data_IF_237998286630
#
_entry.id   IF_237998286630
#
_cell.length_a   1.000
_cell.length_b   1.000
_cell.length_c   1.000
_cell.angle_alpha   90.00
_cell.angle_beta   90.00
_cell.angle_gamma   90.00
#
_symmetry.space_group_name_H-M   'P 1'
#
loop_
_entity.id
_entity.type
_entity.pdbx_description
1 polymer ?
#
# COMPACT_ATOMS: atom_id res chain seq x y z
N UNK A 1 7.26 5.76 -21.88
CA UNK A 1 5.99 5.24 -21.25
C UNK A 1 6.34 4.66 -19.84
N UNK A 2 5.88 4.57 -19.10
CA UNK A 2 5.84 4.56 -17.32
C UNK A 2 5.49 3.53 -16.54
N UNK A 3 6.29 2.17 -16.18
CA UNK A 3 5.54 0.73 -15.57
C UNK A 3 6.26 0.62 -14.16
N UNK A 4 4.73 1.27 -14.04
CA UNK A 4 4.45 1.48 -12.34
C UNK A 4 5.08 0.23 -11.35
N UNK A 5 4.22 -0.81 -11.98
CA UNK A 5 4.66 -2.14 -10.82
C UNK A 5 6.04 -2.23 -11.21
N UNK A 6 6.82 -2.12 -12.49
CA UNK A 6 7.70 -3.08 -12.39
C UNK A 6 9.05 -1.71 -11.58
N UNK A 7 8.80 -0.55 -11.21
CA UNK A 7 9.57 0.61 -10.95
C UNK A 7 8.92 0.23 -9.04
N UNK A 8 7.89 -0.15 -8.38
CA UNK A 8 7.26 -0.61 -7.55
C UNK A 8 7.80 -1.78 -7.22
N UNK A 9 8.22 -3.13 -7.98
CA UNK A 9 9.43 -4.41 -7.24
C UNK A 9 10.98 -3.68 -7.16
N UNK A 10 11.24 -2.99 -8.70
CA UNK A 10 12.48 -2.61 -8.20
C UNK A 10 12.72 -1.72 -6.80
N UNK A 11 12.07 -0.98 -6.22
CA UNK A 11 11.93 0.01 -4.99
C UNK A 11 11.67 -1.12 -3.90
N UNK A 12 11.06 -2.50 -3.58
CA UNK A 12 11.14 -3.02 -2.94
C UNK A 12 12.22 -3.94 -2.97
N UNK A 13 12.56 -4.44 -3.96
CA UNK A 13 14.22 -4.83 -4.02
C UNK A 13 15.41 -4.14 -2.83
N UNK A 14 15.37 -2.84 -4.00
CA UNK A 14 16.36 -1.69 -3.33
C UNK A 14 15.96 -1.62 -1.78
N UNK A 15 14.98 -1.49 -1.15
CA UNK A 15 14.61 -1.19 -0.13
C UNK A 15 14.98 -2.06 0.90
N UNK A 16 14.59 -3.98 0.43
CA UNK A 16 14.85 -5.04 1.21
C UNK A 16 17.05 -4.99 1.25
N UNK A 17 16.85 -4.65 0.37
CA UNK A 17 18.54 -4.45 -0.11
C UNK A 17 19.43 -3.65 1.59
N UNK A 18 18.92 -2.41 1.50
CA UNK A 18 18.85 -1.47 2.11
C UNK A 18 18.88 -1.39 3.48
N UNK A 19 17.73 -2.76 3.98
CA UNK A 19 17.55 -2.63 5.51
C UNK A 19 18.36 -3.80 5.89
N UNK A 20 18.62 -4.93 5.04
CA UNK A 20 19.98 -5.95 5.30
C UNK A 20 21.22 -5.02 5.30
N UNK A 21 21.41 -3.88 4.81
CA UNK A 21 22.81 -2.98 5.10
C UNK A 21 22.91 -2.18 6.34
N UNK A 22 21.68 -2.50 6.93
CA UNK A 22 21.77 -1.52 8.16
C UNK A 22 20.94 -0.30 7.90
N UNK A 23 21.25 0.49 6.60
CA UNK A 23 20.65 1.14 5.93
C UNK A 23 19.06 1.85 6.22
N UNK A 24 18.51 1.02 7.74
CA UNK A 24 17.16 1.07 7.66
C UNK A 24 16.31 2.08 7.59
N UNK A 25 16.46 3.42 7.39
CA UNK A 25 15.63 4.37 7.10
C UNK A 25 15.32 4.92 5.98
N UNK A 26 16.47 4.60 4.97
CA UNK A 26 16.30 4.72 3.15
C UNK A 26 15.95 3.61 2.99
N UNK A 27 15.76 2.27 3.46
CA UNK A 27 15.12 1.02 3.01
C UNK A 27 13.51 1.32 3.21
N UNK A 28 13.08 1.54 4.18
CA UNK A 28 11.73 2.44 5.11
C UNK A 28 10.68 3.07 4.31
N UNK A 29 11.79 4.13 3.39
CA UNK A 29 11.76 5.14 2.12
C UNK A 29 11.33 4.57 0.76
N UNK A 30 12.41 3.19 0.25
CA UNK A 30 12.05 2.98 -0.69
C UNK A 30 10.55 2.00 -0.46
N UNK A 31 10.74 0.96 0.46
CA UNK A 31 9.61 -0.09 0.65
C UNK A 31 7.93 1.30 0.98
N UNK A 32 8.07 2.03 1.63
CA UNK A 32 7.34 3.16 1.50
C UNK A 32 6.97 3.74 -0.18
N UNK A 33 7.57 3.78 -1.16
CA UNK A 33 7.25 4.26 -2.77
C UNK A 33 6.84 2.73 -2.95
N UNK A 34 7.16 1.79 -2.98
CA UNK A 34 6.71 0.77 -3.22
C UNK A 34 5.18 0.45 -3.18
N UNK A 35 5.16 0.45 -2.08
CA UNK A 35 3.80 0.16 -0.73
C UNK A 35 2.48 0.80 -1.77
N UNK A 36 3.15 2.20 -1.57
CA UNK A 36 2.05 3.48 -2.32
C UNK A 36 1.74 3.43 -3.79
N UNK A 37 2.81 3.10 -4.63
CA UNK A 37 2.61 2.73 -6.14
C UNK A 37 1.43 1.22 -6.57
N UNK A 38 2.42 0.29 -5.93
CA UNK A 38 1.35 -0.64 -5.23
C UNK A 38 -0.44 -0.68 -4.94
N UNK A 39 -0.90 0.74 -4.18
CA UNK A 39 -1.62 0.91 -3.98
C UNK A 39 -2.46 1.08 -5.04
N UNK A 40 -1.67 2.21 -5.78
CA UNK A 40 -2.01 3.32 -6.63
C UNK A 40 -2.61 2.52 -7.72
N UNK A 41 -1.96 1.43 -8.03
CA UNK A 41 -2.21 0.30 -9.33
C UNK A 41 -3.30 -0.57 -8.87
N UNK A 42 -3.53 -0.42 -7.90
CA UNK A 42 -4.94 -1.63 -7.23
C UNK A 42 -3.75 -3.23 -7.00
N UNK A 43 -2.71 -2.93 -7.30
CA UNK A 43 -1.83 -4.35 -6.44
C UNK A 43 -2.30 -4.84 -4.44
N UNK A 44 -2.99 -5.00 -4.81
CA UNK A 44 -3.47 -5.35 -3.14
C UNK A 44 -2.99 -5.49 -2.15
N UNK A 45 -2.61 -6.99 -3.21
CA UNK A 45 -1.69 -8.46 -2.25
C UNK A 45 -0.26 -7.93 -2.01
N UNK A 46 0.33 -7.32 -3.13
CA UNK A 46 1.79 -6.67 -2.67
C UNK A 46 1.64 -5.85 -1.84
N UNK A 47 0.77 -4.95 -1.92
CA UNK A 47 0.61 -3.77 -1.03
C UNK A 47 0.68 -3.79 0.60
N UNK A 48 -0.53 -5.38 0.83
CA UNK A 48 -0.75 -5.95 2.08
C UNK A 48 0.60 -6.36 2.27
N UNK A 49 1.42 -7.45 2.02
CA UNK A 49 2.88 -7.46 2.00
C UNK A 49 3.88 -6.77 2.45
N UNK A 50 3.65 -5.79 1.82
CA UNK A 50 4.55 -4.23 2.11
C UNK A 50 4.54 -3.77 2.82
N UNK A 51 3.19 -3.78 3.78
CA UNK A 51 2.53 -2.98 4.95
C UNK A 51 2.62 -3.58 6.03
N UNK A 52 3.08 -5.91 5.83
CA UNK A 52 3.36 -6.22 6.84
C UNK A 52 5.08 -6.29 6.81
N UNK A 53 5.89 -5.81 6.45
CA UNK A 53 7.29 -5.53 6.64
C UNK A 53 7.55 -4.17 7.00
N UNK A 54 6.69 -3.46 6.38
CA UNK A 54 6.83 -1.76 7.13
C UNK A 54 6.31 -2.02 8.91
N UNK A 55 5.46 -2.38 9.43
CA UNK A 55 5.18 -2.68 10.59
C UNK A 55 6.09 -3.44 11.22
N UNK A 56 7.28 -3.77 10.92
CA UNK A 56 8.23 -4.82 11.34
C UNK A 56 9.28 -3.63 11.88
N UNK A 57 9.39 -2.88 11.38
CA UNK A 57 10.00 -1.13 11.37
C UNK A 57 9.31 -0.31 11.89
N UNK A 58 8.25 -0.38 12.60
CA UNK A 58 6.93 0.46 13.61
C UNK A 58 6.51 1.36 12.65
N UNK A 59 5.84 0.96 11.48
CA UNK A 59 5.46 1.92 10.55
C UNK A 59 4.24 1.25 10.10
N UNK A 60 3.28 2.04 10.21
CA UNK A 60 1.57 1.60 10.32
C UNK A 60 1.21 1.88 8.77
N UNK A 61 0.82 1.36 7.61
CA UNK A 61 0.15 1.81 6.45
C UNK A 61 -1.14 0.61 6.46
N UNK A 62 -1.94 1.35 5.82
CA UNK A 62 -3.77 0.81 5.72
C UNK A 62 -3.28 0.79 4.42
N UNK A 63 -4.27 -0.94 4.01
CA UNK A 63 -4.53 -0.96 2.61
C UNK A 63 -6.67 -0.99 3.18
N UNK A 64 -6.63 0.19 2.41
CA UNK A 64 -8.36 0.55 2.64
C UNK A 64 -8.69 -0.03 1.45
N UNK A 65 -9.45 -0.57 1.21
CA UNK A 65 -10.30 -1.21 0.63
C UNK A 65 -11.82 -0.68 0.05
N UNK A 66 -12.00 0.74 -1.14
CA UNK A 66 -12.41 1.45 -1.03
C UNK A 66 -13.61 0.29 -1.26
N UNK A 67 -14.50 -0.08 -0.14
CA UNK A 67 -16.15 -0.37 0.07
C UNK A 67 -17.07 0.50 -0.08
N UNK A 68 -16.69 1.53 -0.91
CA UNK A 68 -17.17 2.73 -1.61
C UNK A 68 -18.52 2.09 -2.86
N UNK A 69 -19.23 1.09 -2.05
CA UNK A 69 -20.05 0.53 -2.81
C UNK A 69 -21.51 0.37 -1.97
N UNK A 70 -21.29 1.30 -0.72
CA UNK A 70 -22.73 1.66 -0.37
C UNK A 70 -23.63 2.05 -0.74
N UNK A 71 -24.78 0.69 -1.03
CA UNK A 71 -26.08 0.91 -1.58
C UNK A 71 -26.93 2.20 -0.61
N UNK A 72 -27.62 3.29 -1.17
CA UNK A 72 -28.20 4.39 -0.83
C UNK A 72 -29.56 3.60 0.20
N UNK A 73 -29.19 3.50 1.71
CA UNK A 73 -30.20 3.23 2.62
C UNK A 73 -31.60 3.58 1.56
N UNK A 74 -32.40 2.85 1.42
CA UNK A 74 -33.92 3.01 1.18
C UNK A 74 -34.62 2.75 2.83
N UNK A 75 -34.69 3.72 3.39
CA UNK A 75 -35.07 3.99 4.68
C UNK A 75 -35.32 5.85 4.53
N UNK A 76 -36.78 6.01 3.89
CA UNK A 76 -37.84 6.92 4.55
C UNK A 76 -38.86 6.76 3.83
N UNK A 77 -39.51 5.56 3.91
CA UNK A 77 -40.96 5.88 3.83
C UNK A 77 -41.53 6.66 5.06
N UNK A 78 -42.09 7.90 4.90
CA UNK A 78 -43.05 8.28 5.93
C UNK A 78 -44.24 9.57 5.04
N UNK A 79 -45.23 8.84 4.83
CA UNK A 79 -46.52 9.20 4.90
C UNK A 79 -46.47 11.04 4.04
N UNK A 80 -47.71 10.85 3.36
CA UNK A 80 -49.12 12.05 3.20
C UNK A 80 -50.13 11.14 2.70
#
# INVERSE_FOLDING_TARGET
MSRPLLHAAAAEDAGSALTRAGRTRAGIDQLSTAFDTFMRCGASADARRIGQVLREYGVSRRVVSDLIGGRPSSDTAKAS
#
